data_IF_920388885904
#
_entry.id   IF_920388885904
#
_cell.length_a   1.000
_cell.length_b   1.000
_cell.length_c   1.000
_cell.angle_alpha   90.00
_cell.angle_beta   90.00
_cell.angle_gamma   90.00
#
_symmetry.space_group_name_H-M   'P 1'
#
loop_
_entity.id
_entity.type
_entity.pdbx_description
1 polymer ?
#
# COMPACT_ATOMS: atom_id res chain seq x y z
N UNK A 1 17.39 46.41 -19.40
CA UNK A 1 17.38 45.25 -18.62
C UNK A 1 16.15 45.39 -17.47
N UNK A 2 14.87 45.32 -17.78
CA UNK A 2 13.72 44.53 -19.46
C UNK A 2 13.53 42.83 -18.93
N UNK A 3 12.80 42.91 -17.58
CA UNK A 3 12.05 41.75 -18.39
C UNK A 3 10.70 41.94 -16.61
N UNK A 4 10.03 42.46 -16.97
CA UNK A 4 8.51 42.01 -17.47
C UNK A 4 7.98 40.74 -16.50
N UNK A 5 7.47 40.72 -16.08
CA UNK A 5 5.88 41.59 -15.34
C UNK A 5 4.53 40.65 -16.48
N UNK A 6 4.76 39.28 -16.90
CA UNK A 6 3.64 38.50 -16.97
C UNK A 6 3.70 37.64 -16.05
N UNK A 7 2.45 37.42 -14.82
CA UNK A 7 1.37 36.49 -15.13
C UNK A 7 0.44 36.96 -14.15
N UNK A 8 0.06 38.10 -14.09
CA UNK A 8 -1.54 38.37 -12.83
C UNK A 8 -2.24 38.47 -13.94
N UNK A 9 -3.13 37.22 -14.07
CA UNK A 9 -4.38 37.07 -14.48
C UNK A 9 -4.60 35.80 -15.19
N UNK A 10 -4.92 34.71 -14.52
CA UNK A 10 -5.15 33.39 -14.82
C UNK A 10 -6.96 33.62 -14.05
N UNK A 11 -7.89 33.79 -15.40
CA UNK A 11 -9.36 33.55 -14.67
C UNK A 11 -9.71 32.38 -13.69
N UNK A 12 -10.70 32.24 -13.49
CA UNK A 12 -11.30 31.23 -12.64
C UNK A 12 -11.53 29.62 -13.28
N UNK A 13 -11.50 29.86 -14.53
CA UNK A 13 -11.44 28.82 -15.37
C UNK A 13 -10.33 27.75 -15.80
N UNK A 14 -9.43 28.48 -15.72
CA UNK A 14 -8.03 28.34 -16.14
C UNK A 14 -7.40 26.88 -15.33
N UNK A 15 -7.49 27.43 -13.62
CA UNK A 15 -7.28 27.13 -12.43
C UNK A 15 -7.83 25.50 -12.50
N UNK A 16 -9.07 25.25 -12.96
CA UNK A 16 -10.12 23.78 -13.41
C UNK A 16 -8.91 22.95 -14.23
N UNK A 17 -8.48 23.94 -14.97
CA UNK A 17 -7.65 22.75 -16.41
C UNK A 17 -6.25 22.34 -15.74
N UNK A 18 -5.52 23.02 -15.01
CA UNK A 18 -4.40 22.12 -14.62
C UNK A 18 -4.97 21.46 -13.23
N UNK A 19 -5.74 20.85 -12.97
CA UNK A 19 -5.82 19.80 -11.96
C UNK A 19 -5.98 18.51 -13.05
N UNK A 20 -5.69 18.07 -13.68
CA UNK A 20 -5.76 17.24 -14.79
C UNK A 20 -4.79 16.65 -15.26
N UNK A 21 -3.60 16.02 -15.05
CA UNK A 21 -3.25 15.15 -15.58
C UNK A 21 -1.48 15.15 -14.12
N UNK A 22 -1.71 14.55 -13.05
CA UNK A 22 -0.51 13.49 -12.22
C UNK A 22 -1.29 12.54 -12.65
N UNK A 23 0.03 11.57 -14.08
CA UNK A 23 0.20 10.58 -14.56
C UNK A 23 -0.64 9.96 -13.29
N UNK A 24 -1.28 8.16 -13.40
CA UNK A 24 -1.79 7.54 -11.92
C UNK A 24 -0.71 6.70 -11.45
N UNK A 25 0.39 7.17 -10.55
CA UNK A 25 1.37 6.50 -10.50
C UNK A 25 1.06 5.70 -9.41
N UNK A 26 0.17 6.63 -8.50
CA UNK A 26 -0.47 5.67 -7.40
C UNK A 26 -1.54 3.78 -8.17
N UNK A 27 -2.27 4.31 -8.98
CA UNK A 27 -3.13 3.21 -9.74
C UNK A 27 -2.35 2.59 -10.81
N UNK A 28 -0.98 2.91 -11.48
CA UNK A 28 -0.21 2.04 -11.92
C UNK A 28 0.71 1.46 -11.05
N UNK A 29 1.21 2.05 -9.73
CA UNK A 29 1.93 0.89 -9.22
C UNK A 29 1.27 0.47 -7.96
N UNK A 30 -0.09 0.47 -7.78
CA UNK A 30 -1.00 -0.21 -7.41
C UNK A 30 -1.48 -1.35 -8.41
N UNK A 31 -1.42 -1.15 -9.53
CA UNK A 31 -2.04 -2.55 -10.38
C UNK A 31 -0.63 -3.01 -10.61
N UNK A 32 0.61 -2.42 -10.51
CA UNK A 32 1.85 -3.69 -10.91
C UNK A 32 1.86 -3.98 -9.73
N UNK A 33 1.97 -3.56 -8.12
CA UNK A 33 1.78 -4.49 -6.70
C UNK A 33 0.93 -5.38 -7.16
N UNK A 34 -0.32 -5.05 -7.90
CA UNK A 34 -1.54 -5.86 -7.87
C UNK A 34 -1.38 -7.37 -8.91
N UNK A 35 -0.38 -6.95 -9.96
CA UNK A 35 -0.23 -7.53 -10.95
C UNK A 35 1.39 -8.90 -10.15
N UNK A 36 1.98 -8.04 -9.63
CA UNK A 36 2.98 -8.91 -8.97
C UNK A 36 2.26 -10.23 -7.94
N UNK A 37 1.63 -9.03 -6.81
CA UNK A 37 0.60 -10.17 -5.69
C UNK A 37 -0.48 -10.78 -6.55
N UNK A 38 -0.82 -10.51 -7.40
CA UNK A 38 -1.49 -11.35 -8.42
C UNK A 38 -0.82 -12.48 -9.19
N UNK A 39 0.36 -12.55 -10.06
CA UNK A 39 0.88 -13.42 -10.25
C UNK A 39 1.49 -14.20 -9.16
N UNK A 40 1.98 -14.04 -8.03
CA UNK A 40 2.09 -14.24 -6.63
C UNK A 40 1.27 -14.69 -6.58
N UNK A 41 -0.31 -15.00 -6.34
CA UNK A 41 -0.97 -15.39 -6.21
C UNK A 41 -2.12 -16.61 -7.31
N UNK A 42 -1.28 -16.15 -8.49
CA UNK A 42 -1.33 -17.62 -9.21
C UNK A 42 -0.27 -18.57 -9.02
N UNK A 43 0.48 -18.42 -8.63
CA UNK A 43 1.28 -19.63 -7.84
C UNK A 43 0.46 -19.86 -6.90
N UNK A 44 -0.08 -19.49 -5.97
CA UNK A 44 -0.83 -19.75 -4.95
C UNK A 44 -1.85 -21.09 -5.31
N UNK A 45 -2.35 -20.35 -6.26
CA UNK A 45 -3.42 -21.70 -6.82
C UNK A 45 -2.82 -23.21 -7.06
N UNK A 46 -1.66 -23.25 -7.43
CA UNK A 46 -0.78 -24.49 -7.72
C UNK A 46 0.05 -25.08 -6.62
N UNK A 47 0.37 -24.16 -5.31
CA UNK A 47 1.23 -24.42 -4.09
C UNK A 47 0.19 -25.13 -3.10
N UNK A 48 -0.66 -25.87 -3.41
CA UNK A 48 -1.33 -26.70 -2.21
C UNK A 48 -0.16 -27.28 -1.40
N UNK A 49 0.99 -26.90 -0.89
CA UNK A 49 1.93 -27.34 -0.06
C UNK A 49 2.35 -26.94 1.20
N UNK A 50 1.77 -27.47 2.34
CA UNK A 50 2.07 -26.99 3.70
C UNK A 50 3.36 -26.61 4.12
N UNK A 51 3.54 -25.88 4.08
CA UNK A 51 5.02 -25.02 4.69
C UNK A 51 6.06 -23.95 3.78
N UNK A 52 6.15 -24.45 2.83
CA UNK A 52 6.71 -23.95 1.62
C UNK A 52 6.86 -22.38 1.19
N UNK A 53 5.18 -22.15 1.67
CA UNK A 53 4.63 -20.85 0.89
C UNK A 53 5.24 -19.48 1.59
N UNK A 54 5.13 -20.17 3.08
CA UNK A 54 5.54 -18.74 3.59
C UNK A 54 7.30 -18.31 3.71
N UNK A 55 8.42 -19.14 3.67
CA UNK A 55 9.55 -18.68 3.30
C UNK A 55 9.75 -18.04 1.85
N UNK A 56 9.14 -18.62 0.87
CA UNK A 56 8.67 -18.29 -0.45
C UNK A 56 8.72 -17.02 -0.48
N UNK A 57 7.21 -16.19 0.07
CA UNK A 57 7.26 -15.28 -0.10
C UNK A 57 7.73 -14.20 1.14
N UNK A 58 8.48 -14.44 2.31
CA UNK A 58 9.24 -13.88 3.09
C UNK A 58 10.49 -13.67 2.11
N UNK A 59 11.04 -14.89 1.24
CA UNK A 59 12.21 -14.51 0.28
C UNK A 59 11.08 -13.24 -1.15
N UNK A 60 10.55 -13.27 -1.42
CA UNK A 60 9.95 -12.29 -2.14
C UNK A 60 9.96 -11.15 -1.63
N UNK A 61 9.08 -10.62 -0.25
CA UNK A 61 9.28 -9.60 0.31
C UNK A 61 10.51 -9.06 0.44
N UNK A 62 11.66 -9.67 0.64
CA UNK A 62 13.38 -9.36 1.08
C UNK A 62 13.48 -9.12 -0.38
N UNK A 63 13.71 -9.68 -1.67
CA UNK A 63 13.83 -9.20 -2.92
C UNK A 63 13.39 -7.75 -3.50
N UNK A 64 12.30 -7.47 -2.99
CA UNK A 64 10.92 -6.13 -2.98
C UNK A 64 12.12 -4.86 -2.70
N UNK A 65 12.19 -3.80 -3.66
CA UNK A 65 13.06 -2.46 -3.28
C UNK A 65 12.20 -1.82 -1.57
N UNK A 66 13.28 -1.51 -1.22
CA UNK A 66 13.20 -1.00 0.04
C UNK A 66 11.44 0.17 0.17
N UNK A 67 11.56 0.64 -1.00
CA UNK A 67 10.43 1.90 -1.38
C UNK A 67 9.24 1.35 -1.39
N UNK A 68 9.40 0.01 -2.25
CA UNK A 68 7.87 -0.65 -2.48
C UNK A 68 7.22 -1.26 -1.32
N UNK A 69 8.83 -1.90 -0.79
CA UNK A 69 7.78 -2.62 0.98
C UNK A 69 7.75 -1.42 1.76
N UNK A 70 7.84 -0.55 2.09
CA UNK A 70 7.66 0.27 2.68
C UNK A 70 6.29 1.13 2.44
N UNK A 71 6.26 1.42 1.40
CA UNK A 71 4.87 1.99 0.65
C UNK A 71 4.00 0.61 1.10
N UNK A 72 3.80 -1.05 0.16
CA UNK A 72 3.03 -1.88 0.87
C UNK A 72 2.71 -2.20 2.30
N UNK A 73 3.69 -1.59 3.44
CA UNK A 73 3.54 -1.97 4.82
C UNK A 73 2.41 -0.20 5.54
N UNK A 74 2.94 0.72 4.81
CA UNK A 74 1.83 1.92 4.64
C UNK A 74 0.41 1.20 4.38
N UNK A 75 -0.10 0.87 3.22
CA UNK A 75 -1.08 0.63 2.57
C UNK A 75 -1.57 -0.23 3.48
N UNK A 76 -0.88 -1.58 4.07
CA UNK A 76 -1.63 -2.38 4.86
C UNK A 76 -1.88 -1.63 6.15
N UNK A 77 -1.39 -0.88 6.56
CA UNK A 77 -1.58 -0.25 8.32
C UNK A 77 -2.23 0.77 7.92
N UNK A 78 -2.69 1.35 6.63
CA UNK A 78 -3.86 2.26 6.65
C UNK A 78 -5.05 1.26 6.76
N UNK A 79 -5.21 0.52 5.61
CA UNK A 79 -5.99 -0.10 5.34
C UNK A 79 -6.82 -1.31 6.46
N UNK A 80 -5.38 -2.14 7.44
CA UNK A 80 -6.08 -2.67 8.47
C UNK A 80 -6.30 -1.50 9.81
N UNK A 81 -5.96 -0.41 9.89
CA UNK A 81 -6.56 0.58 10.40
C UNK A 81 -8.04 1.00 10.56
N UNK A 82 -8.24 1.26 9.49
CA UNK A 82 -9.55 1.83 8.65
C UNK A 82 -10.29 0.99 9.12
N UNK A 83 -9.87 -0.73 8.94
CA UNK A 83 -10.98 -1.59 8.45
C UNK A 83 -11.39 -2.17 10.18
N UNK A 84 -10.55 -2.21 10.93
CA UNK A 84 -10.93 -1.84 12.31
C UNK A 84 -12.16 -0.81 12.69
N UNK A 85 -11.82 0.35 12.61
CA UNK A 85 -12.77 1.43 12.44
C UNK A 85 -14.47 1.64 12.42
N UNK A 86 -13.87 1.16 10.64
CA UNK A 86 -14.83 1.09 9.81
C UNK A 86 -15.52 -0.61 9.72
N UNK A 87 -16.22 -0.99 10.42
CA UNK A 87 -16.53 -2.51 10.46
C UNK A 87 -17.21 -2.88 9.47
N UNK A 88 -18.33 -1.97 8.57
CA UNK A 88 -18.86 -2.12 7.91
C UNK A 88 -18.18 -2.21 6.06
N UNK A 89 -17.24 -1.79 6.12
CA UNK A 89 -16.02 -2.06 5.15
C UNK A 89 -15.51 -3.02 4.97
N UNK A 90 -15.80 -4.03 3.88
CA UNK A 90 -15.64 -5.35 3.90
C UNK A 90 -14.25 -5.35 3.00
N UNK A 91 -12.83 -6.02 3.31
CA UNK A 91 -12.07 -6.33 2.13
C UNK A 91 -12.06 -7.24 1.53
N UNK A 92 -11.79 -7.16 -0.04
CA UNK A 92 -11.91 -7.99 -1.04
C UNK A 92 -10.56 -8.33 -0.85
N UNK A 93 -10.36 -9.88 -1.88
CA UNK A 93 -8.94 -10.28 -2.17
C UNK A 93 -7.67 -9.54 -2.21
N UNK A 94 -8.27 -8.56 -2.64
CA UNK A 94 -6.62 -7.65 -2.61
C UNK A 94 -6.36 -6.97 -1.71
N UNK A 95 -7.59 -6.47 -0.76
CA UNK A 95 -7.27 -5.68 0.57
C UNK A 95 -6.99 -7.00 1.75
N UNK A 96 -7.30 -7.94 1.69
CA UNK A 96 -7.02 -9.23 3.05
C UNK A 96 -5.05 -9.47 2.00
N UNK A 97 -5.06 -9.63 1.14
CA UNK A 97 -3.51 -10.09 0.86
C UNK A 97 -2.62 -9.00 1.09
N UNK A 98 -3.02 -7.67 0.98
CA UNK A 98 -2.37 -6.20 1.41
C UNK A 98 -2.18 -6.24 3.04
N UNK A 99 -3.29 -6.83 3.85
CA UNK A 99 -3.35 -6.84 5.31
C UNK A 99 -2.32 -7.99 5.39
N UNK A 100 -2.08 -8.71 4.66
CA UNK A 100 -1.20 -9.92 4.95
C UNK A 100 0.30 -9.11 5.01
N UNK A 101 0.84 -8.40 4.18
CA UNK A 101 2.09 -7.78 4.33
C UNK A 101 2.84 -8.11 6.08
N UNK A 102 2.34 -7.50 6.77
CA UNK A 102 3.24 -6.94 8.06
C UNK A 102 3.00 -8.41 8.82
N UNK A 103 1.95 -9.26 8.14
CA UNK A 103 2.07 -10.58 9.16
C UNK A 103 3.73 -10.99 8.76
N UNK A 104 4.17 -10.92 7.35
CA UNK A 104 5.05 -11.91 6.38
C UNK A 104 6.13 -11.09 7.15
N UNK A 105 5.92 -9.75 7.20
CA UNK A 105 7.57 -9.21 7.75
C UNK A 105 7.94 -9.76 9.23
N UNK A 106 7.08 -9.81 10.10
CA UNK A 106 6.85 -10.07 11.58
C UNK A 106 7.64 -11.43 11.29
N UNK A 107 6.90 -12.54 10.83
CA UNK A 107 7.39 -13.95 10.80
C UNK A 107 8.80 -13.78 10.32
N UNK A 108 9.04 -12.99 9.09
CA UNK A 108 10.72 -12.75 8.28
C UNK A 108 11.28 -12.44 9.58
N UNK A 109 11.29 -11.48 10.36
CA UNK A 109 12.07 -11.52 11.87
C UNK A 109 11.95 -12.94 12.73
N UNK A 110 10.69 -12.68 13.29
CA UNK A 110 10.41 -13.35 14.21
C UNK A 110 11.03 -14.91 14.14
N UNK A 111 11.10 -15.48 12.88
CA UNK A 111 11.58 -17.10 12.59
C UNK A 111 12.80 -17.00 11.89
N UNK A 112 13.55 -15.54 11.60
CA UNK A 112 14.97 -15.07 11.36
C UNK A 112 14.84 -16.07 9.60
N UNK A 113 14.13 -15.94 8.99
CA UNK A 113 13.58 -16.16 7.72
C UNK A 113 13.94 -14.94 6.89
N UNK A 114 14.30 -13.48 6.79
CA UNK A 114 15.02 -12.61 6.05
C UNK A 114 16.32 -12.32 5.97
N UNK A 115 16.85 -12.15 4.64
CA UNK A 115 18.37 -12.29 4.78
C UNK A 115 18.94 -10.74 5.23
N UNK A 116 17.39 -9.66 5.24
CA UNK A 116 17.96 -8.36 5.48
C UNK A 116 17.19 -7.70 6.85
N UNK A 117 17.34 -8.48 8.17
CA UNK A 117 16.40 -7.97 9.15
C UNK A 117 16.07 -6.11 9.11
N UNK A 118 17.15 -5.31 9.25
CA UNK A 118 17.08 -4.10 9.19
C UNK A 118 15.50 -3.32 8.32
N UNK A 119 16.02 -3.65 6.85
CA UNK A 119 14.65 -3.47 6.33
C UNK A 119 13.47 -4.17 6.29
N UNK A 120 12.99 -4.94 7.17
CA UNK A 120 12.15 -6.00 7.65
C UNK A 120 11.51 -4.65 8.69
N UNK A 121 12.63 -4.45 9.42
CA UNK A 121 12.19 -3.63 10.93
C UNK A 121 11.74 -1.77 10.36
N UNK A 122 11.96 -1.61 9.27
CA UNK A 122 11.79 -0.69 8.63
C UNK A 122 10.21 -0.49 8.17
N UNK A 123 10.28 -1.33 7.53
CA UNK A 123 8.65 -1.55 6.67
C UNK A 123 7.44 -1.83 7.99
N UNK A 124 8.24 -2.69 9.19
CA UNK A 124 7.14 -2.83 10.32
C UNK A 124 7.14 -1.48 10.58
N UNK A 125 8.01 -0.66 10.74
CA UNK A 125 7.78 0.73 11.87
C UNK A 125 6.78 1.34 11.09
N UNK A 126 6.74 1.34 9.24
CA UNK A 126 6.10 2.14 8.28
C UNK A 126 4.82 1.61 8.72
N UNK A 127 4.42 0.47 8.73
CA UNK A 127 3.09 0.03 8.95
C UNK A 127 2.34 0.18 10.23
N UNK A 128 3.19 0.37 11.32
CA UNK A 128 3.22 0.72 12.39
C UNK A 128 2.40 2.09 12.66
N UNK A 129 3.33 2.53 12.25
CA UNK A 129 2.81 4.37 12.03
C UNK A 129 1.76 4.58 11.73
N UNK A 130 1.56 3.71 10.44
CA UNK A 130 0.27 3.92 9.46
C UNK A 130 -0.71 3.53 9.99
N UNK A 131 -0.64 2.38 10.49
CA UNK A 131 -1.85 2.10 11.23
C UNK A 131 -2.30 2.60 12.58
N UNK A 132 -1.37 3.39 13.53
CA UNK A 132 -1.55 4.07 14.47
C UNK A 132 -2.65 4.96 14.28
N UNK A 133 -1.67 5.76 12.69
CA UNK A 133 -2.38 6.84 12.64
C UNK A 133 -3.75 6.75 12.10
N UNK A 134 -4.16 5.56 11.36
CA UNK A 134 -5.52 5.44 10.62
C UNK A 134 -6.49 5.01 11.47
N UNK A 135 -6.39 4.69 13.02
CA UNK A 135 -7.17 3.78 13.52
C UNK A 135 -7.84 5.11 14.63
N UNK A 136 -6.54 6.33 14.38
CA UNK A 136 -7.17 7.75 15.04
C UNK A 136 -7.57 8.59 13.99
N UNK A 137 -7.65 8.29 12.79
CA UNK A 137 -8.22 9.42 12.19
C UNK A 137 -9.59 9.91 12.05
N UNK A 138 -10.09 10.35 11.68
CA UNK A 138 -11.89 11.40 12.06
C UNK A 138 -12.41 11.36 10.70
N UNK A 139 -12.05 11.00 9.48
CA UNK A 139 -12.96 10.92 8.41
C UNK A 139 -13.60 9.91 8.45
N UNK A 140 -14.50 9.89 7.94
CA UNK A 140 -15.33 9.33 7.54
C UNK A 140 -15.12 7.66 6.83
N UNK A 141 -16.00 6.82 6.91
CA UNK A 141 -15.27 5.56 6.07
C UNK A 141 -15.52 5.47 4.86
N UNK A 142 -16.70 5.81 3.88
CA UNK A 142 -16.70 6.12 2.57
C UNK A 142 -15.01 6.93 2.39
N UNK A 143 -14.79 8.92 2.66
CA UNK A 143 -13.71 8.92 2.61
C UNK A 143 -12.41 7.97 2.60
N UNK A 144 -12.19 7.34 3.43
CA UNK A 144 -11.16 6.55 3.41
C UNK A 144 -11.36 4.92 3.12
N UNK A 145 -12.16 4.99 2.43
CA UNK A 145 -12.71 3.64 1.22
C UNK A 145 -11.98 4.20 -0.20
N UNK A 146 -12.33 5.49 0.03
CA UNK A 146 -12.00 6.15 -1.48
C UNK A 146 -10.59 6.83 -1.49
N UNK A 147 -9.83 6.76 -0.48
CA UNK A 147 -8.28 6.24 -0.53
C UNK A 147 -7.44 5.00 -1.22
N UNK A 148 -8.32 4.11 -1.21
CA UNK A 148 -7.90 2.80 -1.35
C UNK A 148 -8.97 1.73 -2.12
N UNK A 149 -9.60 2.88 -3.69
CA UNK A 149 -11.28 1.71 -3.86
C UNK A 149 -11.49 0.13 -4.01
N UNK A 150 -9.77 -0.15 -4.48
CA UNK A 150 -9.74 -1.58 -5.11
C UNK A 150 -9.41 -2.38 -3.83
N UNK A 151 -9.70 -2.06 -2.69
CA UNK A 151 -8.65 -2.78 -1.57
C UNK A 151 -10.32 -3.19 -0.75
N UNK A 152 -11.44 -2.94 -1.32
CA UNK A 152 -12.93 -2.55 -0.41
C UNK A 152 -14.25 -3.48 -1.24
N UNK A 153 -15.11 -3.79 -1.10
CA UNK A 153 -16.23 -3.80 -1.66
C UNK A 153 -16.93 -2.40 -1.69
#
# INVERSE_FOLDING_TARGET
MLFESKYFNLTLQERAMLGSRSPNIEGQLLNRILIILGAAVCVISSAASAGQGVPQNITFLARMPDAKLNLAATMAGNVNGVAQRCRALKLNENGKAIIAVPVLLYDGLDKHLTPNPPKFKRAIRAYEAAYNKAVRRRDDCQTEKAKYPRLYW
#
